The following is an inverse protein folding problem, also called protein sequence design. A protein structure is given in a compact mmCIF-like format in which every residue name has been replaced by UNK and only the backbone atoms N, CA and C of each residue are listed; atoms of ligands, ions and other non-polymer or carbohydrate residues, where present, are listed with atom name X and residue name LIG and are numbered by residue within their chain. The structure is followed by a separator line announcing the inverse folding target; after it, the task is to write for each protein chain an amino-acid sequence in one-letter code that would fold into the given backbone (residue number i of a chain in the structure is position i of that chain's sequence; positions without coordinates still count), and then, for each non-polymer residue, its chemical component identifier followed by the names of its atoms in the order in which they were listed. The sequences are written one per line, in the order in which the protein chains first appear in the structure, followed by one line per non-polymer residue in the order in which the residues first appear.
data_IF_272802406849
#
_entry.id   IF_272802406849
#
_cell.length_a   1.000
_cell.length_b   1.000
_cell.length_c   1.000
_cell.angle_alpha   90.00
_cell.angle_beta   90.00
_cell.angle_gamma   90.00
#
_symmetry.space_group_name_H-M   'P 1'
#
loop_
_entity.id
_entity.type
_entity.pdbx_description
1 polymer ?
#
# COMPACT_ATOMS: atom_id res chain seq x y z
N UNK A 1 42.05 -13.17 1.81
CA UNK A 1 40.55 -12.85 1.98
C UNK A 1 40.20 -11.72 2.99
N UNK A 2 39.75 -10.33 3.21
CA UNK A 2 39.24 -9.55 4.19
C UNK A 2 38.21 -9.70 4.26
N UNK A 3 37.50 -9.73 5.43
CA UNK A 3 36.31 -10.04 6.05
C UNK A 3 35.26 -8.63 5.62
N UNK A 4 34.21 -8.98 5.14
CA UNK A 4 33.35 -7.76 4.41
C UNK A 4 33.52 -7.26 5.63
N UNK A 5 33.48 -5.64 5.49
CA UNK A 5 33.27 -4.93 6.79
C UNK A 5 31.32 -4.65 6.71
N UNK A 6 31.19 -5.35 7.82
CA UNK A 6 29.87 -5.52 8.46
C UNK A 6 28.75 -4.45 8.70
N UNK A 7 29.96 -2.78 9.13
CA UNK A 7 29.41 -1.75 9.09
C UNK A 7 29.16 -0.93 8.02
N UNK A 8 29.80 -1.21 6.90
CA UNK A 8 29.85 -0.37 5.63
C UNK A 8 28.33 -0.75 4.83
N UNK A 9 28.11 -2.44 4.70
CA UNK A 9 27.51 -3.23 4.46
C UNK A 9 25.98 -2.69 4.67
N UNK A 10 25.90 -2.55 6.24
CA UNK A 10 24.22 -2.14 6.64
C UNK A 10 23.96 -0.07 6.30
N UNK A 11 25.08 0.48 6.16
CA UNK A 11 25.31 1.41 5.90
C UNK A 11 24.52 1.87 4.26
N UNK A 12 25.38 0.92 3.32
CA UNK A 12 24.77 0.92 2.19
C UNK A 12 23.59 0.79 1.98
N UNK A 13 22.78 -0.02 3.11
CA UNK A 13 20.93 -0.63 2.99
C UNK A 13 20.19 0.37 3.32
N UNK A 14 21.06 1.31 4.65
CA UNK A 14 20.16 2.03 5.04
C UNK A 14 20.17 3.41 4.62
N UNK A 15 21.27 3.60 3.92
CA UNK A 15 20.84 4.49 2.72
C UNK A 15 20.29 4.05 1.21
N UNK A 16 20.15 3.17 0.62
CA UNK A 16 19.16 3.02 -0.11
C UNK A 16 17.84 2.35 0.51
N UNK A 17 17.25 2.42 1.66
CA UNK A 17 16.14 2.58 1.90
C UNK A 17 15.38 3.37 2.34
N UNK A 18 16.26 4.64 2.77
CA UNK A 18 16.24 6.02 2.49
C UNK A 18 15.61 6.56 1.79
N UNK A 19 16.53 6.40 0.83
CA UNK A 19 16.60 6.94 -0.82
C UNK A 19 15.47 6.48 -1.35
N UNK A 20 14.90 5.11 -1.09
CA UNK A 20 13.37 4.74 -1.67
C UNK A 20 12.21 4.96 -0.86
N UNK A 21 12.76 5.42 0.66
CA UNK A 21 11.48 6.61 1.27
C UNK A 21 11.11 7.70 1.07
N UNK A 22 12.43 8.30 0.65
CA UNK A 22 12.60 9.15 0.17
C UNK A 22 12.05 10.04 -1.09
N UNK A 23 12.08 9.17 -2.51
CA UNK A 23 11.71 8.96 -3.75
C UNK A 23 10.10 9.03 -3.46
N UNK A 24 9.47 8.23 -2.63
CA UNK A 24 7.97 8.42 -2.51
C UNK A 24 7.31 9.81 -2.28
N UNK A 25 8.13 10.83 -1.37
CA UNK A 25 7.67 12.08 -1.27
C UNK A 25 7.80 12.73 -2.37
N UNK A 26 8.62 12.36 -3.75
CA UNK A 26 8.91 13.76 -4.84
C UNK A 26 7.63 13.96 -5.50
N UNK A 27 7.35 15.44 -5.12
CA UNK A 27 6.17 15.76 -5.85
C UNK A 27 5.88 15.55 -7.66
N UNK A 28 5.97 14.91 -8.13
CA UNK A 28 5.99 14.03 -9.53
C UNK A 28 5.72 15.12 -10.47
N UNK A 29 4.18 15.21 -10.47
CA UNK A 29 3.90 15.87 -10.95
C UNK A 29 3.66 17.12 -11.06
N UNK A 30 4.43 18.02 -9.81
CA UNK A 30 5.35 19.49 -10.17
C UNK A 30 6.38 19.04 -10.82
N UNK A 31 7.44 18.00 -10.73
CA UNK A 31 8.82 18.08 -11.21
C UNK A 31 8.46 17.39 -12.43
N UNK A 32 7.80 16.59 -12.72
CA UNK A 32 7.70 15.77 -14.20
C UNK A 32 6.65 16.08 -15.22
N UNK A 33 5.50 17.42 -14.84
CA UNK A 33 4.18 17.69 -15.34
C UNK A 33 2.91 16.83 -15.43
N UNK A 34 1.99 16.53 -15.89
CA UNK A 34 0.71 15.99 -15.22
C UNK A 34 1.09 14.63 -15.93
N UNK A 35 0.30 14.01 -14.95
CA UNK A 35 0.78 11.75 -15.44
C UNK A 35 -0.12 11.58 -16.74
N UNK A 36 0.38 11.31 -17.80
CA UNK A 36 -0.08 10.88 -19.10
C UNK A 36 -0.60 9.63 -18.69
N UNK A 37 -1.75 9.44 -18.81
CA UNK A 37 -2.30 8.14 -18.22
C UNK A 37 -1.48 6.73 -18.90
N UNK A 38 -2.51 5.48 -19.33
CA UNK A 38 -2.26 4.40 -19.50
C UNK A 38 -1.40 4.28 -21.00
N UNK A 39 -0.80 5.04 -21.78
CA UNK A 39 -0.03 5.35 -22.64
C UNK A 39 1.26 6.04 -22.81
N UNK A 40 1.76 6.31 -21.15
CA UNK A 40 2.18 7.26 -20.51
C UNK A 40 3.07 6.02 -19.66
N UNK A 41 3.30 4.38 -20.17
CA UNK A 41 4.40 3.74 -19.30
C UNK A 41 5.32 3.98 -19.43
N UNK A 42 6.37 3.69 -18.54
CA UNK A 42 7.26 4.26 -17.99
C UNK A 42 7.91 3.17 -19.13
N UNK A 43 9.22 3.77 -20.27
CA UNK A 43 10.04 3.09 -21.31
C UNK A 43 10.88 2.89 -20.71
N UNK A 44 11.61 1.84 -21.53
CA UNK A 44 13.34 1.16 -20.39
C UNK A 44 14.50 2.23 -19.82
N UNK A 45 14.45 3.45 -21.00
CA UNK A 45 15.56 4.53 -20.39
C UNK A 45 14.48 5.59 -19.14
N UNK A 46 13.82 4.92 -18.39
CA UNK A 46 12.93 5.95 -17.40
C UNK A 46 13.12 5.44 -16.71
N UNK A 47 13.02 3.87 -16.48
CA UNK A 47 13.39 3.21 -15.31
C UNK A 47 15.12 2.84 -14.82
N UNK A 48 15.88 3.21 -16.09
CA UNK A 48 17.24 3.68 -15.43
C UNK A 48 17.27 4.98 -15.07
N UNK A 49 17.13 5.92 -15.56
CA UNK A 49 16.88 6.92 -15.07
C UNK A 49 16.70 7.20 -13.27
N UNK A 50 15.90 6.46 -13.02
CA UNK A 50 14.75 6.05 -11.65
C UNK A 50 16.19 5.28 -11.22
N UNK A 51 16.80 4.13 -11.57
CA UNK A 51 17.95 3.22 -10.85
C UNK A 51 18.52 4.02 -10.50
N UNK A 52 18.77 5.27 -11.87
CA UNK A 52 20.67 5.78 -11.18
C UNK A 52 20.55 6.65 -10.70
N UNK A 53 19.12 7.54 -10.01
CA UNK A 53 18.65 8.65 -8.98
C UNK A 53 18.90 8.14 -7.96
N UNK A 54 18.56 6.62 -7.61
CA UNK A 54 18.12 6.04 -6.48
C UNK A 54 19.54 5.69 -5.83
N UNK A 55 20.57 5.06 -6.89
CA UNK A 55 21.55 4.51 -6.79
C UNK A 55 23.12 5.91 -6.20
N UNK A 56 22.39 6.77 -7.08
CA UNK A 56 23.32 7.88 -6.83
C UNK A 56 23.34 8.97 -5.89
N UNK A 57 21.76 8.59 -5.20
CA UNK A 57 21.66 9.24 -4.30
C UNK A 57 21.58 8.42 -2.63
N UNK A 58 21.78 6.92 -2.88
CA UNK A 58 22.42 5.96 -2.35
C UNK A 58 23.72 6.25 -1.85
N UNK A 59 24.26 6.50 -2.77
CA UNK A 59 26.23 7.06 -3.06
C UNK A 59 26.89 8.04 -2.52
N UNK A 60 25.47 8.81 -2.60
CA UNK A 60 25.99 10.37 -1.77
C UNK A 60 25.54 9.96 -0.13
N UNK A 61 24.72 9.59 -0.26
CA UNK A 61 24.24 9.44 1.82
C UNK A 61 25.24 8.45 1.98
N UNK A 62 25.61 7.34 1.74
CA UNK A 62 27.00 6.69 2.02
C UNK A 62 27.97 7.17 2.77
N UNK A 63 28.50 8.02 1.67
CA UNK A 63 29.35 9.20 2.19
C UNK A 63 29.39 10.12 2.77
N UNK A 64 28.04 10.74 2.73
CA UNK A 64 27.52 11.62 3.85
C UNK A 64 27.51 11.02 4.98
N UNK A 65 27.26 9.99 5.41
CA UNK A 65 26.59 9.41 6.62
C UNK A 65 28.03 8.51 7.34
N UNK A 66 28.93 9.46 8.31
CA UNK A 66 29.70 8.76 8.61
C UNK A 66 29.61 7.45 9.23
N UNK A 67 30.68 6.25 8.96
CA UNK A 67 30.31 4.98 9.62
C UNK A 67 30.40 5.14 11.31
N UNK A 68 29.19 4.47 11.56
CA UNK A 68 28.69 4.28 12.66
C UNK A 68 28.22 5.51 13.51
N UNK A 69 27.63 7.20 12.68
CA UNK A 69 26.18 7.53 12.96
C UNK A 69 25.27 6.99 12.69
N UNK A 70 25.17 6.03 12.29
CA UNK A 70 23.64 5.31 13.02
C UNK A 70 23.53 4.37 14.22
N UNK A 71 25.16 4.06 14.65
CA UNK A 71 25.17 3.37 15.62
C UNK A 71 25.25 4.48 17.12
N UNK A 72 25.75 5.59 16.63
CA UNK A 72 25.69 7.01 17.76
C UNK A 72 23.93 6.71 18.04
N UNK A 73 23.47 7.07 16.49
CA UNK A 73 22.18 8.25 16.93
C UNK A 73 21.22 6.64 17.63
N UNK A 74 21.29 5.67 17.01
CA UNK A 74 20.34 4.70 17.68
C UNK A 74 20.79 3.54 19.07
N UNK A 75 22.53 4.30 19.53
CA UNK A 75 22.94 4.07 20.76
C UNK A 75 22.27 5.21 21.49
N UNK A 76 22.26 6.76 21.37
CA UNK A 76 21.98 7.57 22.06
C UNK A 76 19.87 7.69 22.12
N UNK A 77 19.61 6.74 21.36
CA UNK A 77 17.91 6.81 21.26
C UNK A 77 18.07 5.16 21.79
N UNK A 78 18.62 4.18 22.71
CA UNK A 78 18.73 2.94 22.58
C UNK A 78 17.58 3.00 23.43
N UNK A 79 17.96 3.58 24.61
CA UNK A 79 17.00 3.52 25.90
C UNK A 79 14.97 3.66 25.37
N UNK A 80 15.12 4.84 24.76
CA UNK A 80 13.82 4.69 24.03
C UNK A 80 13.62 3.62 23.09
N UNK A 81 14.31 3.37 22.12
CA UNK A 81 13.66 2.33 21.43
C UNK A 81 13.48 0.77 22.21
N UNK A 82 14.58 0.51 23.29
CA UNK A 82 13.85 -0.51 24.52
C UNK A 82 12.81 -0.45 25.09
N UNK A 83 12.50 0.66 25.08
CA UNK A 83 11.02 1.25 25.99
C UNK A 83 9.89 0.94 24.83
N UNK A 84 10.02 1.48 23.54
CA UNK A 84 9.10 1.46 22.77
C UNK A 84 8.73 -0.03 22.10
N UNK A 85 9.84 -0.50 22.20
CA UNK A 85 9.87 -2.13 21.44
C UNK A 85 8.68 -3.07 21.56
N UNK A 86 7.42 -2.70 23.14
CA UNK A 86 6.56 -3.44 22.67
C UNK A 86 4.94 -2.77 22.50
N UNK A 87 5.79 -1.55 21.09
CA UNK A 87 4.31 -0.78 20.89
C UNK A 87 5.40 -0.51 19.19
N UNK A 88 6.16 -0.99 19.08
CA UNK A 88 6.56 -1.11 17.95
C UNK A 88 5.38 -1.61 16.60
N UNK A 89 5.01 -2.89 16.64
CA UNK A 89 3.90 -3.22 16.05
C UNK A 89 2.66 -2.67 15.94
N UNK A 90 2.44 -2.36 17.36
CA UNK A 90 0.50 -1.42 17.11
C UNK A 90 1.45 0.10 16.43
N UNK A 91 2.02 1.03 16.87
CA UNK A 91 2.84 2.33 16.00
C UNK A 91 2.60 2.29 14.26
N UNK A 92 3.24 0.89 14.11
CA UNK A 92 3.23 0.48 12.86
C UNK A 92 1.85 0.35 11.99
N UNK A 93 1.04 -0.60 12.56
CA UNK A 93 -0.26 -0.91 11.93
C UNK A 93 -0.81 0.58 12.18
N UNK A 94 -1.15 1.55 13.08
CA UNK A 94 -1.32 2.74 13.46
C UNK A 94 -0.78 3.49 12.55
N UNK A 95 0.13 3.75 12.18
CA UNK A 95 1.01 4.99 10.84
C UNK A 95 0.36 3.93 9.58
N UNK A 96 0.27 2.88 9.41
CA UNK A 96 -0.43 2.52 8.29
C UNK A 96 -1.68 2.52 8.00
N UNK A 97 -2.01 2.36 9.02
CA UNK A 97 -3.89 2.79 8.90
C UNK A 97 -4.00 4.21 8.48
N UNK A 98 -3.32 4.52 9.65
CA UNK A 98 -3.29 6.75 8.91
C UNK A 98 -2.68 6.91 7.62
N UNK A 99 -2.03 6.33 7.16
CA UNK A 99 -1.46 6.70 5.06
C UNK A 99 -2.00 6.33 4.85
N UNK A 100 -2.56 5.18 4.82
CA UNK A 100 -3.65 4.82 3.86
C UNK A 100 -4.90 5.44 3.64
N UNK A 101 -5.47 5.75 5.22
CA UNK A 101 -6.60 6.51 5.64
C UNK A 101 -6.50 7.93 5.01
N UNK A 102 -5.47 8.76 4.79
CA UNK A 102 -5.51 9.78 4.43
C UNK A 102 -5.07 9.62 2.86
N UNK A 103 -4.27 8.86 2.52
CA UNK A 103 -4.57 8.67 1.29
C UNK A 103 -5.90 8.44 0.44
N UNK A 104 -6.83 7.57 1.36
CA UNK A 104 -8.21 7.21 0.40
C UNK A 104 -9.04 8.22 0.75
N UNK A 105 -8.91 9.45 1.94
CA UNK A 105 -9.61 10.70 2.23
C UNK A 105 -9.07 11.70 0.77
N UNK A 106 -7.60 12.24 0.88
CA UNK A 106 -7.63 13.31 0.05
C UNK A 106 -7.39 12.79 -1.83
N UNK A 107 -6.84 11.63 -2.10
CA UNK A 107 -6.66 11.02 -3.49
C UNK A 107 -7.99 10.41 -4.01
N UNK A 108 -8.68 9.68 -2.70
CA UNK A 108 -9.91 9.15 -3.90
C UNK A 108 -11.21 9.84 -3.10
N UNK A 109 -11.23 10.81 -1.96
CA UNK A 109 -12.75 11.13 -1.15
C UNK A 109 -13.36 9.73 -0.77
N UNK A 110 -12.82 8.49 -0.48
CA UNK A 110 -13.29 7.23 -0.06
C UNK A 110 -14.05 6.70 -0.90
N UNK A 111 -13.99 7.15 -2.31
CA UNK A 111 -14.32 6.53 -3.25
C UNK A 111 -13.54 5.55 -4.33
N UNK A 112 -14.61 4.46 -5.08
CA UNK A 112 -13.99 3.35 -5.76
C UNK A 112 -13.24 4.37 -6.78
N UNK A 113 -12.10 4.16 -7.41
CA UNK A 113 -12.02 5.11 -9.07
C UNK A 113 -11.71 3.47 -9.91
N UNK A 114 -11.11 2.64 -9.99
CA UNK A 114 -11.08 1.45 -10.76
C UNK A 114 -12.56 0.86 -10.71
N UNK A 115 -12.87 0.61 -12.42
CA UNK A 115 -13.77 0.11 -12.84
C UNK A 115 -14.46 -1.59 -11.78
N UNK A 116 -13.22 -2.19 -11.55
CA UNK A 116 -12.80 -3.23 -11.10
C UNK A 116 -13.56 -3.14 -9.40
N UNK A 117 -13.08 -1.85 -8.36
CA UNK A 117 -13.83 -1.37 -7.70
C UNK A 117 -14.88 -0.80 -7.26
N UNK A 118 -15.18 -0.45 -8.54
CA UNK A 118 -16.87 0.06 -8.58
C UNK A 118 -17.59 -1.03 -8.86
N UNK A 119 -17.09 -2.11 -9.19
CA UNK A 119 -18.22 -3.59 -9.71
C UNK A 119 -18.03 -4.51 -8.51
N UNK A 120 -16.83 -4.49 -7.77
CA UNK A 120 -17.09 -4.84 -6.12
C UNK A 120 -17.46 -4.07 -5.50
N UNK A 121 -17.88 -3.05 -5.21
CA UNK A 121 -18.47 -1.86 -4.60
C UNK A 121 -19.87 -2.30 -5.18
N UNK A 122 -20.61 -2.59 -6.29
CA UNK A 122 -21.85 -2.72 -6.94
C UNK A 122 -22.23 -4.34 -6.31
N UNK A 123 -21.44 -5.25 -6.29
CA UNK A 123 -21.72 -6.42 -5.83
C UNK A 123 -21.92 -6.30 -4.22
N UNK A 124 -21.03 -5.55 -3.61
CA UNK A 124 -21.43 -5.49 -2.17
C UNK A 124 -22.87 -4.66 -1.29
N UNK A 125 -23.27 -3.84 -2.26
CA UNK A 125 -24.34 -3.76 -2.36
C UNK A 125 -25.63 -3.96 -2.33
N UNK A 126 -25.28 -4.72 -3.02
CA UNK A 126 -26.64 -6.40 -3.39
C UNK A 126 -26.37 -6.97 -2.19
N UNK A 127 -24.80 -7.93 -1.68
CA UNK A 127 -25.36 -8.37 -0.11
C UNK A 127 -25.19 -7.82 0.78
N UNK A 128 -25.52 -6.22 1.25
CA UNK A 128 -25.93 -5.82 2.04
C UNK A 128 -27.01 -5.52 1.56
N UNK A 129 -27.92 -5.71 0.76
CA UNK A 129 -29.38 -5.64 0.85
C UNK A 129 -30.09 -6.93 1.50
N UNK A 130 -28.79 -8.02 1.48
CA UNK A 130 -29.66 -9.37 1.65
C UNK A 130 -29.91 -10.19 0.46
N UNK A 131 -29.19 -10.02 -0.37
CA UNK A 131 -29.74 -10.68 -1.83
C UNK A 131 -28.22 -10.58 -2.13
N UNK A 132 -28.31 -11.70 -3.08
CA UNK A 132 -27.18 -12.83 -3.65
C UNK A 132 -26.80 -12.09 -5.28
N UNK A 133 -27.75 -12.02 -5.63
CA UNK A 133 -27.33 -11.31 -7.68
C UNK A 133 -28.88 -9.95 -7.53
N UNK A 134 -28.49 -8.98 -8.08
CA UNK A 134 -29.75 -7.91 -8.14
C UNK A 134 -30.61 -8.24 -9.40
N UNK A 135 -31.77 -7.74 -9.48
CA UNK A 135 -32.79 -7.58 -10.27
C UNK A 135 -32.22 -6.41 -11.76
N UNK A 136 -31.73 -6.47 -12.93
CA UNK A 136 -31.42 -5.41 -13.32
C UNK A 136 -32.68 -4.39 -13.77
N UNK A 137 -32.61 -3.54 -14.14
CA UNK A 137 -33.96 -2.43 -14.00
C UNK A 137 -34.00 -2.34 -15.71
N UNK A 138 -35.44 -1.76 -16.11
CA UNK A 138 -35.77 -2.16 -17.63
C UNK A 138 -34.81 -1.39 -18.32
N UNK A 139 -34.01 -0.18 -17.98
CA UNK A 139 -33.22 0.21 -19.21
C UNK A 139 -31.77 -0.57 -18.26
N UNK A 140 -31.29 -1.30 -18.11
CA UNK A 140 -29.78 -1.92 -17.50
C UNK A 140 -28.58 -1.49 -18.19
N UNK A 141 -28.93 -0.71 -19.73
CA UNK A 141 -27.72 -0.66 -20.25
C UNK A 141 -27.56 0.85 -20.13
N UNK A 142 -28.01 1.61 -19.63
CA UNK A 142 -27.41 2.53 -18.78
C UNK A 142 -26.41 2.68 -17.58
N UNK A 143 -26.70 1.54 -16.84
CA UNK A 143 -26.22 1.37 -15.84
C UNK A 143 -24.85 -0.05 -15.41
N UNK A 144 -24.95 -0.30 -16.81
CA UNK A 144 -24.15 -1.43 -17.23
C UNK A 144 -22.66 -0.57 -17.28
N UNK A 145 -21.47 -1.44 -16.81
CA UNK A 145 -20.39 -0.89 -17.08
C UNK A 145 -19.34 -2.60 -16.92
N UNK A 146 -17.96 -2.35 -17.44
CA UNK A 146 -17.51 -3.45 -17.28
C UNK A 146 -17.07 -4.46 -16.64
N UNK A 147 -17.22 -5.77 -16.92
CA UNK A 147 -17.16 -6.24 -15.65
C UNK A 147 -18.63 -7.17 -14.63
N UNK A 148 -19.57 -6.09 -15.08
CA UNK A 148 -21.45 -6.77 -14.79
C UNK A 148 -21.34 -7.76 -15.67
N UNK A 149 -22.15 -9.01 -15.15
CA UNK A 149 -22.62 -10.08 -15.44
C UNK A 149 -24.41 -9.30 -15.99
N UNK A 150 -25.33 -9.61 -16.98
CA UNK A 150 -26.61 -9.74 -17.23
C UNK A 150 -26.92 -11.17 -17.21
N UNK A 151 -27.89 -11.83 -16.50
CA UNK A 151 -28.51 -13.46 -16.91
C UNK A 151 -29.63 -13.23 -16.47
N UNK A 152 -30.31 -13.99 -17.26
CA UNK A 152 -32.09 -13.70 -17.00
C UNK A 152 -32.85 -12.61 -16.58
N UNK A 153 -32.66 -11.51 -16.40
CA UNK A 153 -32.66 -10.22 -15.89
C UNK A 153 -32.26 -9.90 -14.55
N UNK A 154 -31.70 -11.16 -13.98
CA UNK A 154 -30.34 -10.96 -13.05
C UNK A 154 -29.02 -10.35 -12.89
N UNK A 155 -28.72 -9.19 -12.75
CA UNK A 155 -27.09 -8.41 -12.45
C UNK A 155 -26.38 -8.58 -11.22
N UNK A 156 -24.89 -9.02 -11.64
CA UNK A 156 -24.02 -9.36 -10.46
C UNK A 156 -22.58 -9.00 -10.93
N UNK A 157 -21.65 -8.83 -10.14
CA UNK A 157 -20.40 -8.93 -10.56
C UNK A 157 -19.48 -10.22 -11.33
N UNK A 158 -19.04 -9.86 -12.09
CA UNK A 158 -18.11 -11.39 -12.76
C UNK A 158 -17.30 -12.01 -11.72
N UNK A 159 -16.79 -11.53 -10.89
CA UNK A 159 -15.63 -11.60 -9.47
C UNK A 159 -16.38 -12.48 -8.29
N UNK A 160 -15.68 -13.43 -8.02
CA UNK A 160 -15.64 -14.07 -7.33
C UNK A 160 -16.07 -13.23 -5.86
N UNK A 161 -17.02 -13.63 -4.99
CA UNK A 161 -18.07 -13.29 -3.79
C UNK A 161 -17.11 -12.46 -2.42
N UNK A 162 -15.55 -13.60 -2.75
CA UNK A 162 -14.99 -13.07 -1.26
C UNK A 162 -14.59 -11.36 -0.83
N UNK A 163 -14.12 -10.91 -2.04
CA UNK A 163 -14.16 -9.37 -1.65
C UNK A 163 -15.45 -8.51 -1.03
N UNK A 164 -15.91 -8.51 -2.42
CA UNK A 164 -17.38 -8.06 -2.25
C UNK A 164 -18.18 -8.24 -0.90
N UNK A 165 -17.96 -9.60 -0.34
CA UNK A 165 -18.75 -10.25 1.14
C UNK A 165 -18.43 -9.02 1.85
N UNK A 166 -16.71 -9.11 1.96
CA UNK A 166 -15.75 -8.15 3.10
C UNK A 166 -16.48 -6.78 3.17
N UNK A 167 -16.54 -6.06 1.81
CA UNK A 167 -16.78 -4.84 1.74
C UNK A 167 -18.34 -4.67 2.04
N UNK A 168 -19.15 -5.32 1.73
CA UNK A 168 -20.53 -5.78 2.04
C UNK A 168 -20.80 -5.11 3.80
N UNK A 169 -19.82 -5.44 4.92
CA UNK A 169 -19.89 -5.28 5.95
C UNK A 169 -19.64 -4.26 5.91
N UNK A 170 -18.70 -3.12 5.62
CA UNK A 170 -18.87 -1.53 5.78
C UNK A 170 -19.94 -1.03 5.19
N UNK A 171 -20.05 -1.64 3.88
CA UNK A 171 -21.56 -0.94 2.65
C UNK A 171 -22.86 -0.81 3.65
N UNK A 172 -23.10 -1.99 4.57
CA UNK A 172 -24.14 -1.78 5.67
C UNK A 172 -24.27 -0.20 6.35
N UNK A 173 -22.98 -0.28 6.91
CA UNK A 173 -22.57 1.18 7.26
C UNK A 173 -22.47 2.33 6.56
N UNK A 174 -22.50 2.47 5.54
CA UNK A 174 -22.29 3.44 4.49
C UNK A 174 -20.41 3.70 4.47
N UNK A 175 -19.72 2.72 5.17
CA UNK A 175 -18.36 2.89 5.65
C UNK A 175 -17.07 1.77 5.06
N UNK A 176 -17.69 1.63 3.56
CA UNK A 176 -17.00 0.65 2.64
C UNK A 176 -15.33 0.63 2.53
N UNK A 177 -15.25 2.56 2.57
CA UNK A 177 -14.12 2.89 2.30
C UNK A 177 -13.07 2.23 3.67
N UNK A 178 -13.45 1.55 4.70
CA UNK A 178 -12.69 1.40 6.48
C UNK A 178 -12.17 0.11 5.54
N UNK A 179 -12.92 -0.59 5.07
CA UNK A 179 -12.74 -2.09 4.94
C UNK A 179 -10.97 -2.38 4.13
N UNK A 180 -10.73 -1.58 3.00
CA UNK A 180 -9.06 -2.11 2.57
C UNK A 180 -8.47 -1.49 3.25
N UNK A 181 -9.35 -0.55 3.99
CA UNK A 181 -7.70 0.48 5.40
C UNK A 181 -7.91 -1.01 6.10
N UNK A 182 -8.90 -1.68 6.59
CA UNK A 182 -8.56 -2.66 7.72
C UNK A 182 -7.90 -3.96 7.02
N UNK A 183 -8.16 -4.26 6.46
CA UNK A 183 -7.91 -5.56 5.38
C UNK A 183 -6.14 -5.39 5.21
N UNK A 184 -5.83 -3.71 4.36
CA UNK A 184 -4.51 -3.78 4.28
C UNK A 184 -3.20 -3.56 5.80
N UNK A 185 -4.06 -3.09 6.56
CA UNK A 185 -3.58 -3.04 7.86
C UNK A 185 -3.19 -4.64 8.86
N UNK A 186 -4.26 -5.22 9.00
CA UNK A 186 -4.19 -6.80 9.03
C UNK A 186 -2.95 -7.34 8.57
N UNK A 187 -3.12 -7.54 6.89
CA UNK A 187 -2.07 -7.93 6.53
C UNK A 187 -0.69 -7.85 6.40
N UNK A 188 -0.49 -6.33 6.97
CA UNK A 188 0.91 -5.70 7.69
C UNK A 188 1.16 -6.54 8.70
N UNK A 189 0.09 -6.65 9.38
CA UNK A 189 -0.04 -7.19 11.24
C UNK A 189 0.44 -8.77 10.83
N UNK A 190 -0.21 -9.66 9.59
CA UNK A 190 -0.19 -11.06 9.66
C UNK A 190 1.56 -11.42 9.24
N UNK A 191 2.20 -10.13 8.08
CA UNK A 191 3.09 -10.53 7.41
C UNK A 191 4.72 -9.95 8.57
N UNK A 192 4.04 -9.72 9.64
CA UNK A 192 4.96 -9.62 11.02
C UNK A 192 4.85 -10.21 11.28
N UNK A 193 3.68 -10.98 12.08
CA UNK A 193 3.64 -12.43 12.46
C UNK A 193 4.34 -13.30 12.24
N UNK A 194 3.52 -13.58 11.08
CA UNK A 194 4.81 -15.08 10.25
C UNK A 194 6.10 -14.35 10.18
N UNK A 195 6.60 -13.66 10.02
CA UNK A 195 8.17 -13.27 9.93
C UNK A 195 8.94 -13.59 11.20
N UNK A 196 8.29 -13.27 12.24
CA UNK A 196 8.20 -13.66 13.74
C UNK A 196 8.78 -14.98 13.90
N UNK A 197 7.17 -16.11 13.30
CA UNK A 197 7.62 -16.95 13.72
C UNK A 197 8.67 -18.07 12.33
N UNK A 198 8.59 -17.63 11.04
CA UNK A 198 9.50 -18.11 10.67
C UNK A 198 11.10 -17.76 10.55
N UNK A 199 11.29 -16.22 10.90
CA UNK A 199 12.80 -16.12 10.74
C UNK A 199 13.46 -14.91 12.64
N UNK A 200 12.11 -15.41 13.35
CA UNK A 200 12.74 -14.97 14.43
C UNK A 200 12.50 -13.23 14.87
N UNK A 201 12.33 -12.50 15.75
CA UNK A 201 12.21 -11.40 16.33
C UNK A 201 13.28 -10.47 16.26
N UNK A 202 14.46 -10.85 15.74
CA UNK A 202 15.31 -10.10 14.89
C UNK A 202 15.22 -9.46 13.31
N UNK A 203 14.42 -10.29 12.55
CA UNK A 203 14.11 -10.08 11.04
C UNK A 203 12.57 -9.50 10.94
N UNK A 204 11.82 -9.61 12.13
CA UNK A 204 10.81 -9.76 11.50
C UNK A 204 10.16 -8.05 12.65
#
# INVERSE_FOLDING_TARGET
MKKPDISAIKTLETAIALSLSLIAFIPRDELFGPSRGLQGSFGPIQWIFGITIILGLALVLHFAIPSGFLDRVTGSLGWIVKKVKRFYLPLILVWCAGVIGIISHYCFRHRPHLVDSVVSLFQALIFASGEVVGIAPKHYEFFMTQHMVLWNGFWSAQYPPGHSLMLASGAVFNAYWIVPIVLSTATAGFIFAFAKVAYGSKTA
#
